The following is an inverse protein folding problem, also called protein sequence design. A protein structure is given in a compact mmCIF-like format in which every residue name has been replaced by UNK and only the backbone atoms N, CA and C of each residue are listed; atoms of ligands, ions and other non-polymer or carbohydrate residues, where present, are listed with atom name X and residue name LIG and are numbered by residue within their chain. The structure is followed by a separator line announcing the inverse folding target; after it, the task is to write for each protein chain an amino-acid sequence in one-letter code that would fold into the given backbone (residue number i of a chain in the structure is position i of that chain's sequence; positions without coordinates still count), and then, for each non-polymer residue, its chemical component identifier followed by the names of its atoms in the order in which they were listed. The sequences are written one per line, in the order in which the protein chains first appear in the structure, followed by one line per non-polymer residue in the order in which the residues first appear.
data_IF_779502527361
#
_entry.id   IF_779502527361
#
_cell.length_a   1.000
_cell.length_b   1.000
_cell.length_c   1.000
_cell.angle_alpha   90.00
_cell.angle_beta   90.00
_cell.angle_gamma   90.00
#
_symmetry.space_group_name_H-M   'P 1'
#
loop_
_entity.id
_entity.type
_entity.pdbx_description
1 polymer ?
#
# COMPACT_ATOMS: atom_id res chain seq x y z
N UNK A 1 4.77 -2.48 -14.75
CA UNK A 1 5.99 -2.61 -14.44
C UNK A 1 6.15 -4.02 -13.35
N UNK A 2 6.02 -3.94 -12.29
CA UNK A 2 5.69 -4.88 -11.17
C UNK A 2 4.68 -6.22 -11.51
N UNK A 3 3.71 -5.86 -11.88
CA UNK A 3 3.23 -7.68 -12.50
C UNK A 3 3.66 -8.08 -13.74
N UNK A 4 4.49 -7.55 -14.56
CA UNK A 4 4.93 -7.84 -15.45
C UNK A 4 6.53 -8.59 -14.86
N UNK A 5 6.78 -7.85 -14.44
CA UNK A 5 7.97 -8.49 -13.59
C UNK A 5 8.02 -9.92 -12.58
N UNK A 6 6.73 -9.87 -12.17
CA UNK A 6 6.16 -11.07 -11.46
C UNK A 6 5.75 -11.73 -12.45
N UNK A 7 5.16 -11.44 -13.25
CA UNK A 7 4.62 -12.55 -14.47
C UNK A 7 5.55 -13.38 -14.97
N UNK A 8 6.64 -12.82 -15.47
CA UNK A 8 7.94 -13.36 -16.14
C UNK A 8 9.26 -13.36 -15.29
N UNK A 9 8.72 -13.79 -14.14
CA UNK A 9 10.33 -14.03 -12.64
C UNK A 9 11.00 -13.24 -13.03
N UNK A 10 11.46 -12.34 -13.65
CA UNK A 10 12.58 -10.72 -14.07
C UNK A 10 12.35 -9.76 -12.30
N UNK A 11 13.25 -11.18 -11.43
CA UNK A 11 13.53 -10.27 -10.54
C UNK A 11 13.99 -9.15 -9.88
N UNK A 12 14.80 -8.77 -10.76
CA UNK A 12 15.52 -7.50 -10.85
C UNK A 12 14.55 -6.00 -10.89
N UNK A 13 13.58 -6.31 -11.75
CA UNK A 13 12.71 -5.20 -12.40
C UNK A 13 11.29 -5.56 -11.60
N UNK A 14 10.81 -6.74 -10.85
CA UNK A 14 10.08 -6.76 -9.64
C UNK A 14 10.87 -6.14 -8.51
N UNK A 15 12.03 -5.98 -8.19
CA UNK A 15 12.62 -5.38 -7.07
C UNK A 15 12.85 -3.90 -7.21
N UNK A 16 13.27 -3.20 -8.57
CA UNK A 16 13.08 -1.92 -8.70
C UNK A 16 12.05 -1.41 -8.53
N UNK A 17 10.75 -2.00 -9.50
CA UNK A 17 9.16 -2.00 -8.91
C UNK A 17 9.13 -0.77 -7.68
N UNK A 18 9.61 -2.00 -6.56
CA UNK A 18 9.33 -2.06 -5.67
C UNK A 18 9.65 -0.89 -5.07
N UNK A 19 11.29 -0.40 -4.97
CA UNK A 19 12.14 0.67 -4.93
C UNK A 19 11.75 1.76 -5.44
N UNK A 20 10.79 2.14 -6.64
CA UNK A 20 10.99 3.05 -7.19
C UNK A 20 9.46 3.71 -6.62
N UNK A 21 8.55 2.96 -6.30
CA UNK A 21 6.97 2.32 -5.58
C UNK A 21 7.17 3.40 -4.29
N UNK A 22 8.32 2.99 -3.54
CA UNK A 22 8.24 3.49 -2.02
C UNK A 22 8.85 4.49 -1.95
N UNK A 23 9.93 5.12 -3.05
CA UNK A 23 10.19 6.76 -3.55
C UNK A 23 9.04 7.68 -3.42
N UNK A 24 8.40 7.06 -4.79
CA UNK A 24 7.28 8.07 -5.34
C UNK A 24 6.30 7.95 -4.01
N UNK A 25 5.73 6.91 -3.17
CA UNK A 25 4.83 7.00 -1.86
C UNK A 25 5.35 7.65 -0.69
N UNK A 26 6.91 8.02 -0.53
CA UNK A 26 7.44 8.66 0.43
C UNK A 26 7.49 10.24 -0.22
N UNK A 27 7.29 10.23 -1.23
CA UNK A 27 7.41 11.89 -1.81
C UNK A 27 6.16 12.23 -2.29
N UNK A 28 5.08 11.35 -3.12
CA UNK A 28 4.04 11.89 -3.18
C UNK A 28 3.14 11.39 -2.29
N UNK A 29 3.41 10.84 -1.00
CA UNK A 29 1.90 10.80 -0.70
C UNK A 29 1.09 11.49 -0.10
N UNK A 30 0.68 12.50 -0.47
CA UNK A 30 -0.58 13.90 -0.42
C UNK A 30 -0.70 14.33 -2.03
N UNK A 31 -0.51 13.56 -2.83
CA UNK A 31 -1.07 13.91 -4.50
C UNK A 31 -2.46 12.89 -5.06
N UNK A 32 -2.79 13.48 -5.21
CA UNK A 32 -4.37 12.95 -6.06
C UNK A 32 -3.68 11.53 -6.70
N UNK A 33 -2.74 11.32 -7.25
CA UNK A 33 -2.21 10.07 -8.25
C UNK A 33 -2.08 8.75 -7.01
N UNK A 34 -1.58 9.40 -5.85
CA UNK A 34 -1.21 8.57 -4.33
C UNK A 34 -2.45 7.08 -4.37
N UNK A 35 -3.72 7.79 -4.49
CA UNK A 35 -5.42 7.22 -3.98
C UNK A 35 -5.17 5.69 -5.62
N UNK A 36 -5.25 6.45 -6.94
CA UNK A 36 -4.93 5.38 -7.98
C UNK A 36 -4.07 4.84 -8.03
N UNK A 37 -2.78 4.76 -7.42
CA UNK A 37 -2.07 4.25 -7.65
C UNK A 37 -2.60 2.98 -6.44
N UNK A 38 -2.29 3.37 -5.46
CA UNK A 38 -3.13 2.28 -4.12
C UNK A 38 -4.26 1.30 -4.91
N UNK A 39 -5.06 2.20 -5.21
CA UNK A 39 -5.99 1.31 -6.17
C UNK A 39 -5.64 0.31 -7.29
N UNK A 40 -4.46 1.11 -7.97
CA UNK A 40 -3.99 -0.38 -9.13
C UNK A 40 -3.15 -1.39 -8.44
N UNK A 41 -2.82 -0.84 -7.20
CA UNK A 41 -2.03 -1.82 -6.91
C UNK A 41 -2.62 -3.10 -6.30
N UNK A 42 -3.99 -2.78 -5.45
CA UNK A 42 -4.89 -3.74 -4.80
C UNK A 42 -5.39 -4.34 -5.71
N UNK A 43 -6.26 -3.89 -7.53
CA UNK A 43 -6.44 -4.65 -8.17
C UNK A 43 -5.75 -5.33 -8.85
N UNK A 44 -4.60 -5.51 -8.94
CA UNK A 44 -3.69 -6.25 -9.93
C UNK A 44 -2.68 -7.01 -9.48
N UNK A 45 -2.33 -7.23 -7.88
CA UNK A 45 -1.14 -7.66 -7.11
C UNK A 45 -2.55 -8.82 -6.46
N UNK A 46 -2.44 -9.87 -6.58
CA UNK A 46 -3.27 -10.97 -5.22
C UNK A 46 -2.89 -10.63 -3.60
N UNK A 47 -3.44 -10.72 -3.34
CA UNK A 47 -3.51 -10.34 -1.38
C UNK A 47 -2.49 -10.92 -0.89
N UNK A 48 -1.83 -12.15 -0.92
CA UNK A 48 -0.72 -12.87 -0.66
C UNK A 48 0.78 -12.21 -0.64
N UNK A 49 0.71 -11.33 -1.96
CA UNK A 49 1.07 -10.54 -2.32
C UNK A 49 1.33 -9.12 -1.73
N UNK A 50 2.59 -9.15 -0.79
CA UNK A 50 2.40 -7.96 0.55
C UNK A 50 3.66 -6.63 -0.20
N UNK A 51 3.97 -6.86 -0.95
CA UNK A 51 5.13 -6.20 -1.77
C UNK A 51 4.29 -5.19 -2.07
N UNK A 52 4.10 -4.09 -3.00
CA UNK A 52 3.54 -2.96 -3.00
C UNK A 52 2.47 -2.80 -2.12
N UNK A 53 1.47 -4.01 -2.25
CA UNK A 53 0.84 -3.35 -0.82
C UNK A 53 1.24 -2.82 0.64
N UNK A 54 1.88 -3.40 0.99
CA UNK A 54 2.35 -3.32 2.40
C UNK A 54 3.11 -1.86 1.88
N UNK A 55 4.04 -1.37 0.74
CA UNK A 55 3.99 -0.07 0.99
C UNK A 55 2.89 1.34 1.32
N UNK A 56 1.91 0.48 0.77
CA UNK A 56 0.77 1.46 0.35
C UNK A 56 0.19 1.55 2.17
N UNK A 57 0.03 0.38 2.73
CA UNK A 57 -0.54 0.36 3.87
C UNK A 57 0.92 1.27 5.14
N UNK A 58 1.45 0.82 4.45
CA UNK A 58 3.18 1.57 5.14
C UNK A 58 2.65 3.18 5.28
N UNK A 59 2.62 3.92 4.06
CA UNK A 59 2.29 5.23 3.86
C UNK A 59 1.16 5.79 4.15
N UNK A 60 0.00 4.95 4.67
CA UNK A 60 -1.18 5.13 5.31
C UNK A 60 -0.90 5.54 6.80
N UNK A 61 -0.34 4.69 6.93
CA UNK A 61 0.02 4.28 8.32
C UNK A 61 0.73 5.65 9.29
N UNK A 62 1.70 5.63 8.40
CA UNK A 62 2.38 7.17 8.92
C UNK A 62 1.65 8.59 8.32
N UNK A 63 0.83 8.68 7.63
CA UNK A 63 -0.24 9.46 6.95
C UNK A 63 -1.40 9.54 7.44
N UNK A 64 -1.90 9.13 9.18
CA UNK A 64 -3.61 9.18 9.15
C UNK A 64 -4.30 10.08 8.90
N UNK A 65 -3.75 11.51 8.57
CA UNK A 65 -4.75 12.34 8.20
C UNK A 65 -5.31 12.09 6.97
N UNK A 66 -4.83 11.28 5.65
CA UNK A 66 -5.30 11.20 4.74
C UNK A 66 -6.78 10.19 4.54
N UNK A 67 -7.06 9.52 5.66
CA UNK A 67 -8.10 8.90 6.25
C UNK A 67 -9.34 9.97 5.88
N UNK A 68 -9.14 11.21 6.59
CA UNK A 68 -10.55 11.83 6.18
C UNK A 68 -10.18 12.38 4.62
N UNK A 69 -9.88 12.12 3.39
CA UNK A 69 -10.48 12.55 2.18
C UNK A 69 -11.38 11.44 1.69
N UNK A 70 -12.46 11.66 1.13
CA UNK A 70 -13.12 10.44 0.48
C UNK A 70 -12.54 9.33 -0.14
N UNK A 71 -11.45 9.82 -1.16
CA UNK A 71 -10.93 9.16 -1.99
C UNK A 71 -10.38 8.11 -1.40
N UNK A 72 -9.99 8.26 -0.23
CA UNK A 72 -8.92 7.34 0.90
C UNK A 72 -10.35 6.62 1.45
N UNK A 73 -10.85 7.56 1.81
CA UNK A 73 -12.38 6.34 2.57
C UNK A 73 -13.03 5.02 1.96
N UNK A 74 -12.89 5.71 0.49
CA UNK A 74 -13.82 4.48 -0.84
C UNK A 74 -12.84 3.38 -0.88
N UNK A 75 -11.27 3.70 -1.11
CA UNK A 75 -9.82 2.48 -0.96
C UNK A 75 -10.26 2.18 0.15
N UNK A 76 -10.45 2.12 1.12
CA UNK A 76 -10.54 1.74 2.62
C UNK A 76 -12.13 0.67 2.58
N UNK A 77 -12.84 1.46 2.13
CA UNK A 77 -14.05 0.56 2.21
C UNK A 77 -14.38 -0.45 1.04
N UNK A 78 -13.67 -0.59 -0.10
CA UNK A 78 -13.49 -1.62 -0.97
C UNK A 78 -12.14 -2.66 -0.71
N UNK A 79 -10.96 -2.34 -0.30
CA UNK A 79 -10.41 -3.48 0.11
C UNK A 79 -10.46 -3.63 1.42
N UNK A 80 -11.22 -4.46 2.33
CA UNK A 80 -11.40 -4.75 3.39
C UNK A 80 -9.55 -5.22 3.81
N UNK A 81 -8.88 -5.89 2.87
CA UNK A 81 -7.71 -5.96 3.82
C UNK A 81 -6.72 -5.09 4.18
N UNK A 82 -7.28 -4.48 3.24
CA UNK A 82 -5.94 -2.48 3.36
C UNK A 82 -6.25 -2.39 4.77
N UNK A 83 -7.81 -2.04 4.88
CA UNK A 83 -8.31 -1.96 6.25
C UNK A 83 -7.30 -2.43 7.34
N UNK A 84 -7.85 -3.80 7.25
CA UNK A 84 -7.77 -4.43 8.62
C UNK A 84 -5.78 -4.49 8.39
N UNK A 85 -4.95 -4.47 7.64
CA UNK A 85 -3.70 -4.56 7.72
C UNK A 85 -3.11 -3.28 8.36
N UNK A 86 -3.92 -1.96 8.07
CA UNK A 86 -3.82 -0.64 8.58
C UNK A 86 -4.16 -0.74 10.01
N UNK A 87 -5.25 -1.14 10.33
CA UNK A 87 -5.49 -1.40 12.06
C UNK A 87 -4.08 -2.06 12.52
N UNK A 88 -3.80 -3.34 12.23
CA UNK A 88 -2.81 -3.86 12.81
C UNK A 88 -1.80 -3.33 12.40
N UNK A 89 -1.56 -2.53 11.86
CA UNK A 89 -0.26 -2.11 11.88
C UNK A 89 0.09 -0.46 13.14
N UNK A 90 -1.34 -0.16 13.18
CA UNK A 90 -1.95 0.44 14.52
C UNK A 90 -1.73 0.25 15.85
N UNK A 91 -2.18 -1.48 15.76
CA UNK A 91 -2.31 -1.89 17.16
C UNK A 91 -1.21 -2.33 17.25
N UNK A 92 -0.03 -2.74 16.60
CA UNK A 92 1.54 -2.66 17.22
C UNK A 92 1.90 -1.72 17.47
N UNK A 93 1.69 -0.20 16.81
CA UNK A 93 2.22 0.66 17.12
C UNK A 93 1.66 1.24 18.56
N UNK A 94 0.67 1.02 18.90
CA UNK A 94 -0.01 1.23 20.35
C UNK A 94 0.37 0.27 21.28
N UNK A 95 0.92 -0.75 20.96
CA UNK A 95 1.08 -2.15 21.87
C UNK A 95 0.77 -2.70 22.41
N UNK A 96 -0.79 -3.03 21.35
CA UNK A 96 -2.33 -3.73 21.88
C UNK A 96 -1.93 -5.08 21.49
N UNK A 97 -0.43 -5.88 20.53
CA UNK A 97 -0.34 -6.87 19.68
C UNK A 97 1.02 -7.10 20.30
N UNK A 98 1.24 -6.20 21.42
CA UNK A 98 2.77 -7.32 22.03
C UNK A 98 2.42 -8.62 22.60
N UNK A 99 2.97 -9.65 22.46
CA UNK A 99 2.82 -10.77 22.84
C UNK A 99 4.20 -11.02 24.12
#
# INVERSE_FOLDING_TARGET
MYEIADKYDVIGLKALSVEKFQWACMRFWDHPEFTQAAYHTYTTTPDDDKGLRGIVCKTLSNHMSLLLKPEVEGLMVEFNGLTFDLLIAKAKQAGWCNK
#
